data_IF_393733540694
#
_entry.id   IF_393733540694
#
_cell.length_a   1.000
_cell.length_b   1.000
_cell.length_c   1.000
_cell.angle_alpha   90.00
_cell.angle_beta   90.00
_cell.angle_gamma   90.00
#
_symmetry.space_group_name_H-M   'P 1'
#
loop_
_entity.id
_entity.type
_entity.pdbx_description
1 polymer ?
#
# COMPACT_ATOMS: atom_id res chain seq x y z
N UNK A 1 -22.26 -1.75 -14.13
CA UNK A 1 -22.52 -0.89 -12.51
C UNK A 1 -24.15 -0.86 -12.62
N UNK A 2 -24.63 -1.88 -12.47
CA UNK A 2 -26.64 -1.67 -12.58
C UNK A 2 -27.01 -1.14 -11.62
N UNK A 3 -26.26 0.16 -11.22
CA UNK A 3 -26.88 0.84 -9.97
C UNK A 3 -28.78 1.60 -10.29
N UNK A 4 -28.44 1.70 -11.65
CA UNK A 4 -30.11 2.46 -11.79
C UNK A 4 -31.06 1.45 -12.02
N UNK A 5 -30.98 0.04 -12.48
CA UNK A 5 -32.13 -0.62 -12.66
C UNK A 5 -32.52 -0.78 -11.17
N UNK A 6 -31.48 -1.59 -10.31
CA UNK A 6 -32.13 -1.80 -8.57
C UNK A 6 -32.59 -0.85 -7.28
N UNK A 7 -32.58 0.66 -8.09
CA UNK A 7 -32.45 1.63 -7.08
C UNK A 7 -34.39 1.86 -6.80
N UNK A 8 -35.21 1.69 -8.69
CA UNK A 8 -36.41 2.48 -8.42
C UNK A 8 -35.61 4.34 -8.59
N UNK A 9 -34.88 4.34 -9.39
CA UNK A 9 -34.33 5.66 -9.30
C UNK A 9 -35.29 6.41 -10.17
N UNK A 10 -35.76 7.69 -9.86
CA UNK A 10 -35.98 8.84 -10.81
C UNK A 10 -35.38 9.18 -11.88
N UNK A 11 -36.28 10.00 -13.02
CA UNK A 11 -34.52 9.84 -13.99
C UNK A 11 -34.06 11.10 -13.79
N UNK A 12 -34.41 12.03 -12.98
CA UNK A 12 -33.81 13.64 -12.11
C UNK A 12 -32.94 13.10 -11.22
N UNK A 13 -33.13 11.92 -10.72
CA UNK A 13 -32.22 11.13 -9.68
C UNK A 13 -30.66 10.58 -10.25
N UNK A 14 -31.10 9.69 -11.48
CA UNK A 14 -30.45 8.84 -11.96
C UNK A 14 -29.67 10.16 -12.64
N UNK A 15 -29.71 11.46 -13.50
CA UNK A 15 -29.07 12.53 -14.04
C UNK A 15 -28.41 13.04 -13.17
N UNK A 16 -28.93 13.59 -11.55
CA UNK A 16 -28.36 13.87 -10.98
C UNK A 16 -26.98 13.60 -10.27
N UNK A 17 -27.10 12.03 -10.24
CA UNK A 17 -25.86 11.21 -9.76
C UNK A 17 -24.82 10.84 -10.99
N UNK A 18 -25.36 11.09 -12.46
CA UNK A 18 -24.53 11.35 -13.19
C UNK A 18 -23.94 12.54 -13.76
N UNK A 19 -24.50 13.56 -13.41
CA UNK A 19 -23.85 14.53 -13.58
C UNK A 19 -22.62 14.92 -12.00
N UNK A 20 -22.55 14.13 -10.70
CA UNK A 20 -21.84 14.11 -9.73
C UNK A 20 -20.71 13.46 -10.53
N UNK A 21 -21.08 12.16 -10.65
CA UNK A 21 -20.41 11.23 -11.13
C UNK A 21 -19.25 11.71 -12.41
N UNK A 22 -19.57 12.34 -13.37
CA UNK A 22 -19.21 12.72 -14.65
C UNK A 22 -17.89 14.14 -14.07
N UNK A 23 -18.33 15.32 -13.06
CA UNK A 23 -17.67 16.28 -12.62
C UNK A 23 -16.61 15.63 -11.79
N UNK A 24 -16.74 14.39 -10.86
CA UNK A 24 -15.80 13.62 -10.05
C UNK A 24 -14.57 12.96 -11.17
N UNK A 25 -15.38 12.13 -12.05
CA UNK A 25 -14.40 11.41 -12.83
C UNK A 25 -13.55 12.39 -13.83
N UNK A 26 -13.92 14.27 -14.25
CA UNK A 26 -13.29 15.19 -14.58
C UNK A 26 -11.71 15.28 -13.79
N UNK A 27 -12.52 15.95 -12.43
CA UNK A 27 -11.27 16.43 -11.49
C UNK A 27 -10.37 14.84 -11.14
N UNK A 28 -11.25 13.79 -10.87
CA UNK A 28 -10.01 12.87 -11.25
C UNK A 28 -9.07 12.63 -12.14
N UNK A 29 -9.61 12.92 -13.03
CA UNK A 29 -8.18 12.61 -14.63
C UNK A 29 -7.62 14.18 -14.45
N UNK A 30 -7.58 14.78 -14.02
CA UNK A 30 -6.85 16.17 -13.80
C UNK A 30 -6.15 15.92 -12.39
N UNK A 31 -6.20 15.87 -11.54
CA UNK A 31 -5.68 15.50 -10.06
C UNK A 31 -4.45 13.76 -10.32
N UNK A 32 -5.04 13.16 -10.90
CA UNK A 32 -4.25 11.85 -11.37
C UNK A 32 -3.00 12.21 -12.28
N UNK A 33 -3.00 12.85 -13.55
CA UNK A 33 -2.09 13.49 -14.08
C UNK A 33 -1.20 14.08 -13.29
N UNK A 34 -1.84 15.24 -12.43
CA UNK A 34 -0.84 16.05 -11.54
C UNK A 34 0.04 14.87 -10.85
N UNK A 35 -0.59 14.31 -10.32
CA UNK A 35 0.17 13.74 -8.88
C UNK A 35 1.28 12.80 -9.85
N UNK A 36 0.77 11.78 -11.38
CA UNK A 36 1.62 11.63 -11.96
C UNK A 36 2.91 12.38 -12.17
N UNK A 37 2.98 13.74 -12.58
CA UNK A 37 4.17 14.71 -13.19
C UNK A 37 4.71 14.45 -11.63
N UNK A 38 4.25 15.48 -10.19
CA UNK A 38 4.60 15.37 -9.62
C UNK A 38 6.02 13.78 -9.05
N UNK A 39 5.44 12.81 -9.35
CA UNK A 39 6.01 11.58 -8.78
C UNK A 39 7.19 11.66 -9.88
N UNK A 40 7.44 11.82 -11.22
CA UNK A 40 8.64 12.09 -11.87
C UNK A 40 9.30 13.09 -11.62
N UNK A 41 9.00 14.27 -11.13
CA UNK A 41 9.48 15.53 -10.14
C UNK A 41 10.15 14.93 -8.97
N UNK A 42 9.54 14.30 -7.93
CA UNK A 42 10.78 13.23 -7.12
C UNK A 42 11.24 12.22 -7.44
N UNK A 43 11.30 11.55 -8.87
CA UNK A 43 11.75 10.65 -8.52
C UNK A 43 13.40 11.40 -9.31
N UNK A 44 13.39 12.62 -10.06
CA UNK A 44 14.26 13.45 -10.46
C UNK A 44 14.90 13.61 -9.23
N UNK A 45 14.35 14.60 -8.51
CA UNK A 45 14.82 15.14 -7.39
C UNK A 45 15.73 13.94 -6.02
N UNK A 46 15.04 12.86 -6.34
CA UNK A 46 16.04 11.77 -5.58
C UNK A 46 16.81 11.44 -5.80
N UNK A 47 16.99 11.39 -7.42
CA UNK A 47 18.30 10.92 -7.97
C UNK A 47 19.72 12.02 -8.03
N UNK A 48 19.22 13.54 -8.20
CA UNK A 48 19.72 14.39 -8.04
C UNK A 48 20.08 14.90 -6.06
N UNK A 49 19.81 13.72 -5.26
CA UNK A 49 20.05 13.76 -3.99
C UNK A 49 19.46 14.93 -3.22
N UNK A 50 18.65 15.68 -4.50
CA UNK A 50 17.60 17.15 -3.42
C UNK A 50 16.58 16.85 -2.59
N UNK A 51 16.75 16.20 -1.02
CA UNK A 51 15.88 15.96 -0.19
C UNK A 51 15.15 16.93 0.31
N UNK A 52 15.29 18.41 0.26
CA UNK A 52 14.83 19.26 0.54
C UNK A 52 14.06 19.60 -0.05
N UNK A 53 13.15 19.46 -1.73
CA UNK A 53 12.92 19.49 -2.46
C UNK A 53 11.88 18.10 -3.04
N UNK A 54 12.67 17.08 -2.72
CA UNK A 54 12.00 15.54 -2.35
C UNK A 54 10.92 15.93 -1.77
N UNK A 55 11.09 16.32 -0.32
CA UNK A 55 10.19 16.31 0.66
C UNK A 55 8.88 17.25 -0.05
N UNK A 56 9.38 18.59 -0.17
CA UNK A 56 8.77 18.76 -0.52
C UNK A 56 7.62 18.85 -1.96
N UNK A 57 7.73 18.19 -2.71
CA UNK A 57 7.03 17.25 -3.52
C UNK A 57 6.18 16.26 -3.26
N UNK A 58 6.89 15.41 -2.03
CA UNK A 58 6.01 14.42 -1.27
C UNK A 58 4.88 15.13 -0.88
N UNK A 59 4.88 16.21 -0.30
CA UNK A 59 3.68 16.71 0.58
C UNK A 59 2.64 17.10 -0.69
N UNK A 60 3.29 18.22 -1.57
CA UNK A 60 2.43 18.25 -2.68
C UNK A 60 1.66 16.88 -3.35
N UNK A 61 1.95 15.91 -3.56
CA UNK A 61 1.55 14.60 -3.69
C UNK A 61 0.07 14.07 -2.79
N UNK A 62 0.84 14.14 -1.71
CA UNK A 62 -0.27 13.77 -0.44
C UNK A 62 -1.42 15.24 -0.01
N UNK A 63 -0.96 16.28 -0.55
CA UNK A 63 -2.18 17.08 -0.65
C UNK A 63 -2.85 17.04 -1.61
N UNK A 64 -2.43 16.59 -2.62
CA UNK A 64 -3.61 16.27 -4.11
C UNK A 64 -3.93 14.79 -3.78
N UNK A 65 -3.68 13.71 -3.48
CA UNK A 65 -4.54 12.47 -2.60
C UNK A 65 -5.75 12.62 -1.82
N UNK A 66 -5.03 13.52 -1.00
CA UNK A 66 -6.49 14.04 -0.17
C UNK A 66 -7.29 15.16 -0.47
N UNK A 67 -6.85 15.71 -1.63
CA UNK A 67 -7.71 16.37 -2.47
C UNK A 67 -8.73 15.54 -3.17
N UNK A 68 -8.12 14.32 -3.52
CA UNK A 68 -9.21 13.46 -4.39
C UNK A 68 -10.20 12.22 -3.77
N UNK A 69 -9.77 12.45 -2.27
CA UNK A 69 -10.27 11.82 -1.46
C UNK A 69 -11.69 12.48 -0.74
N UNK A 70 -11.30 13.98 -0.67
CA UNK A 70 -12.32 14.79 -0.66
C UNK A 70 -13.18 14.83 -1.28
N UNK A 71 -12.74 14.76 -3.19
CA UNK A 71 -13.83 15.02 -3.89
C UNK A 71 -14.90 13.69 -3.98
N UNK A 72 -14.15 12.61 -3.32
CA UNK A 72 -14.93 11.73 -3.29
C UNK A 72 -16.10 11.68 -2.20
N UNK A 73 -16.10 12.29 -1.33
CA UNK A 73 -17.18 11.99 -0.44
C UNK A 73 -17.95 13.71 -0.85
N UNK A 74 -17.48 14.63 -1.34
CA UNK A 74 -18.26 15.45 -2.25
C UNK A 74 -19.03 14.76 -2.91
N UNK A 75 -18.64 14.04 -3.72
CA UNK A 75 -19.51 12.71 -4.89
C UNK A 75 -20.30 12.48 -4.25
N UNK A 76 -20.16 11.66 -3.37
CA UNK A 76 -21.02 11.36 -2.48
C UNK A 76 -22.34 11.59 -1.97
N UNK A 77 -21.52 12.84 -1.75
CA UNK A 77 -22.72 13.64 -0.68
C UNK A 77 -23.63 14.25 -1.88
N UNK A 78 -23.15 14.49 -2.92
CA UNK A 78 -24.31 14.76 -4.30
C UNK A 78 -25.13 14.07 -4.10
N UNK A 79 -24.37 12.54 -4.66
CA UNK A 79 -25.42 11.41 -5.09
C UNK A 79 -26.30 10.75 -4.10
N UNK A 80 -26.28 10.92 -2.82
CA UNK A 80 -27.58 10.67 -2.05
C UNK A 80 -28.21 11.99 -1.28
N UNK A 81 -28.17 13.09 -1.68
CA UNK A 81 -28.62 14.00 -1.60
C UNK A 81 -30.02 14.34 -1.58
N UNK A 82 -30.39 13.82 -3.14
CA UNK A 82 -32.25 13.67 -3.51
C UNK A 82 -32.35 12.41 -3.72
N UNK A 83 -31.43 11.37 -2.64
CA UNK A 83 -32.35 9.99 -2.37
C UNK A 83 -33.31 9.64 -1.47
N UNK A 84 -34.14 9.01 -1.65
CA UNK A 84 -34.77 8.59 -0.12
C UNK A 84 -33.95 8.24 1.09
N UNK A 85 -34.65 7.51 2.04
CA UNK A 85 -33.49 7.27 3.06
C UNK A 85 -33.91 5.47 3.13
N UNK A 86 -34.55 5.12 2.43
CA UNK A 86 -34.48 3.48 2.07
C UNK A 86 -33.50 3.27 0.71
N UNK A 87 -33.12 4.02 -0.01
CA UNK A 87 -32.40 4.70 -1.62
C UNK A 87 -31.19 4.94 -0.83
N UNK A 88 -30.87 5.57 -0.07
CA UNK A 88 -29.57 5.96 0.84
C UNK A 88 -29.02 4.62 1.29
N UNK A 89 -29.64 3.64 2.07
CA UNK A 89 -29.32 3.03 2.75
C UNK A 89 -28.54 1.82 1.86
N UNK A 90 -29.59 1.65 0.73
CA UNK A 90 -29.53 0.44 -0.55
C UNK A 90 -28.18 0.95 -1.21
N UNK A 91 -28.16 2.54 -1.45
CA UNK A 91 -27.38 3.04 -2.07
C UNK A 91 -25.66 2.48 -1.70
N UNK A 92 -26.04 3.36 -0.25
CA UNK A 92 -24.30 3.11 0.73
C UNK A 92 -24.51 1.41 0.99
N UNK A 93 -24.87 0.55 1.04
CA UNK A 93 -24.70 -0.68 1.15
C UNK A 93 -23.90 -1.17 0.28
N UNK A 94 -24.14 -0.83 -1.19
CA UNK A 94 -23.85 -1.52 -2.16
C UNK A 94 -22.39 -0.67 -2.71
N UNK A 95 -22.03 0.68 -2.12
CA UNK A 95 -20.85 1.25 -2.39
C UNK A 95 -19.51 0.63 -1.86
N UNK A 96 -18.77 0.83 -2.77
CA UNK A 96 -17.49 0.28 -2.17
C UNK A 96 -16.76 1.42 -1.19
N UNK A 97 -17.32 2.19 -1.44
CA UNK A 97 -16.53 2.77 0.41
C UNK A 97 -16.77 1.93 1.45
N UNK A 98 -18.21 2.04 1.86
CA UNK A 98 -18.86 1.12 3.03
C UNK A 98 -17.54 0.19 3.45
N UNK A 99 -16.97 -0.74 2.32
CA UNK A 99 -16.00 -1.93 2.35
C UNK A 99 -14.58 -1.64 2.76
N UNK A 100 -14.07 -0.18 1.89
CA UNK A 100 -13.13 0.17 2.08
C UNK A 100 -12.89 1.19 3.65
N UNK A 101 -13.91 2.06 3.81
CA UNK A 101 -13.73 2.27 5.13
C UNK A 101 -13.93 1.38 6.72
N UNK A 102 -14.92 0.37 6.65
CA UNK A 102 -14.83 -0.90 7.27
C UNK A 102 -13.53 -1.96 7.57
N UNK A 103 -12.83 -1.92 6.89
CA UNK A 103 -11.80 -3.02 6.96
C UNK A 103 -9.92 -2.00 6.33
N UNK A 104 -10.23 -0.68 6.73
CA UNK A 104 -9.04 0.27 6.34
C UNK A 104 -8.24 0.98 7.46
N UNK A 105 -8.90 1.02 8.45
CA UNK A 105 -8.66 1.62 10.02
C UNK A 105 -7.98 0.41 10.47
N UNK A 106 -6.47 0.56 10.24
CA UNK A 106 -5.51 -0.10 10.99
C UNK A 106 -4.34 -0.74 10.75
N UNK A 107 -4.39 -1.50 9.12
CA UNK A 107 -3.31 -1.97 8.84
C UNK A 107 -2.38 -1.77 7.79
N UNK A 108 -2.00 -0.44 7.84
CA UNK A 108 -1.21 -0.04 6.85
C UNK A 108 -0.16 1.01 7.39
N UNK A 109 -0.09 1.12 8.87
CA UNK A 109 0.61 1.87 9.61
C UNK A 109 1.83 1.43 9.90
N UNK A 110 2.16 0.04 9.70
CA UNK A 110 3.18 -0.58 10.85
C UNK A 110 3.76 -1.57 10.29
N UNK A 111 3.70 -1.63 8.74
CA UNK A 111 4.30 -2.85 7.63
C UNK A 111 5.63 -2.21 6.88
N UNK A 112 6.31 -1.06 7.18
CA UNK A 112 7.41 -0.72 6.99
C UNK A 112 8.81 -0.98 7.55
N UNK A 113 8.61 -2.26 8.29
CA UNK A 113 9.91 -2.71 8.47
C UNK A 113 10.06 -4.36 9.14
N UNK A 114 11.06 -4.94 8.86
CA UNK A 114 10.57 -6.25 9.11
C UNK A 114 10.39 -7.34 8.28
N UNK A 115 11.01 -7.30 7.09
CA UNK A 115 11.10 -9.19 6.15
C UNK A 115 12.44 -9.04 6.05
N UNK A 116 13.23 -9.34 7.05
CA UNK A 116 14.72 -10.22 6.53
C UNK A 116 14.33 -11.58 7.36
N UNK A 117 14.25 -12.59 6.64
CA UNK A 117 13.46 -13.94 7.66
C UNK A 117 14.31 -14.31 8.95
N UNK A 118 13.53 -14.76 9.31
CA UNK A 118 14.24 -15.46 10.39
C UNK A 118 13.12 -16.90 10.79
N UNK A 119 12.92 -17.65 9.99
CA UNK A 119 12.32 -18.72 10.51
C UNK A 119 13.22 -19.47 12.03
N UNK A 120 12.34 -18.52 12.79
CA UNK A 120 12.59 -19.69 14.33
C UNK A 120 11.30 -20.47 14.26
N UNK A 121 11.57 -21.80 14.34
CA UNK A 121 10.26 -22.72 14.53
C UNK A 121 11.13 -23.91 15.06
N UNK A 122 11.60 -23.81 16.12
CA UNK A 122 11.90 -25.40 16.87
C UNK A 122 10.67 -26.40 16.51
N UNK A 123 11.13 -27.66 16.09
CA UNK A 123 9.69 -28.76 15.88
C UNK A 123 10.53 -29.79 15.34
N UNK A 124 10.39 -30.50 16.15
CA UNK A 124 11.10 -32.32 16.23
C UNK A 124 10.00 -33.02 14.99
N UNK A 125 10.54 -32.94 14.33
CA UNK A 125 10.02 -34.17 13.31
C UNK A 125 11.33 -35.55 12.75
N UNK A 126 11.94 -36.22 13.43
CA UNK A 126 12.56 -37.73 13.70
C UNK A 126 11.54 -38.66 11.88
N UNK A 127 12.40 -38.82 11.12
CA UNK A 127 12.49 -40.00 9.85
C UNK A 127 13.28 -40.49 9.25
N UNK A 128 14.11 -41.11 9.49
CA UNK A 128 14.86 -42.46 9.20
C UNK A 128 15.24 -42.12 7.69
N UNK A 129 16.04 -41.93 6.94
CA UNK A 129 16.53 -42.81 5.50
C UNK A 129 18.04 -42.92 5.95
N UNK A 130 18.42 -44.19 5.72
CA UNK A 130 19.35 -44.92 6.03
C UNK A 130 19.98 -44.87 4.41
N UNK A 131 21.11 -44.70 4.60
CA UNK A 131 22.52 -44.96 3.23
C UNK A 131 22.49 -44.53 2.10
N UNK A 132 23.99 -44.10 2.18
CA UNK A 132 25.15 -44.52 1.21
C UNK A 132 26.18 -44.51 1.43
N UNK A 133 27.42 -45.33 1.53
CA UNK A 133 28.80 -44.88 1.77
C UNK A 133 29.79 -44.21 1.18
N UNK A 134 30.74 -43.96 1.18
CA UNK A 134 32.15 -44.61 0.59
C UNK A 134 32.48 -42.76 -0.40
N UNK A 135 33.71 -42.30 -0.82
CA UNK A 135 35.39 -42.59 -0.14
C UNK A 135 35.45 -41.07 0.23
N UNK A 136 36.17 -41.02 1.26
CA UNK A 136 37.79 -40.96 1.42
C UNK A 136 38.62 -39.88 0.59
N UNK A 137 39.07 -39.47 0.72
CA UNK A 137 40.58 -38.77 0.87
C UNK A 137 41.09 -36.81 1.72
N UNK A 138 41.50 -36.51 2.61
CA UNK A 138 42.47 -36.07 1.90
C UNK A 138 42.72 -35.63 3.95
N UNK A 139 43.03 -36.92 4.62
CA UNK A 139 43.82 -36.39 6.11
C UNK A 139 44.81 -35.41 5.50
N UNK A 140 45.88 -33.87 6.62
CA UNK A 140 46.70 -33.98 6.75
C UNK A 140 46.68 -32.28 7.31
N UNK A 141 46.83 -33.31 9.08
CA UNK A 141 48.01 -32.60 9.58
C UNK A 141 48.56 -30.70 9.56
N UNK A 142 48.92 -30.61 11.05
CA UNK A 142 50.20 -29.81 11.20
C UNK A 142 49.98 -28.38 11.21
N UNK A 143 49.32 -27.05 11.87
CA UNK A 143 50.58 -26.59 12.65
C UNK A 143 49.83 -25.52 13.77
N UNK A 144 49.70 -25.88 15.51
CA UNK A 144 49.68 -25.70 16.39
C UNK A 144 51.25 -24.64 16.67
N UNK A 145 51.28 -23.73 17.19
CA UNK A 145 52.10 -22.60 17.86
C UNK A 145 52.43 -21.52 16.73
N UNK A 146 53.12 -20.76 17.40
CA UNK A 146 53.76 -19.36 16.65
C UNK A 146 52.74 -18.00 16.40
N UNK A 147 52.37 -17.26 16.92
CA UNK A 147 52.88 -16.53 18.47
C UNK A 147 52.21 -15.21 19.05
N UNK A 148 51.67 -15.47 20.44
CA UNK A 148 51.67 -14.32 21.20
C UNK A 148 51.29 -13.21 21.01
N UNK A 149 49.79 -13.51 21.90
CA UNK A 149 49.33 -11.70 22.57
C UNK A 149 50.40 -11.41 23.47
N UNK A 150 50.22 -10.45 23.94
CA UNK A 150 50.78 -9.06 25.04
C UNK A 150 51.75 -8.07 24.50
N UNK A 151 50.97 -6.95 24.34
CA UNK A 151 51.58 -5.80 24.25
C UNK A 151 51.66 -5.19 25.80
N UNK A 152 52.81 -4.48 26.30
CA UNK A 152 53.16 -3.95 27.83
C UNK A 152 52.82 -2.44 27.54
N UNK A 153 52.48 -2.01 28.64
CA UNK A 153 52.08 -0.49 28.81
C UNK A 153 53.90 0.08 28.92
N UNK A 154 53.68 1.39 28.74
CA UNK A 154 54.52 2.72 29.19
C UNK A 154 53.75 3.57 29.28
#
# INVERSE_FOLDING_TARGET
MRWREDLNLTQKQIDSITEARTAYDKQRNTVSAQIKNLNVDLTEAIKKQDFKNAKKLNKQITDKELELKNARIDMLSAMIKDLSAEQKESFLARHPMHSAWGNQGFRNFGQLSSSRGYRDGSGYQGRSRRGDRNTGLRQFRDNKHRFRQASPRK
#
